data_IF_393013467006
#
_entry.id   IF_393013467006
#
_cell.length_a   1.000
_cell.length_b   1.000
_cell.length_c   1.000
_cell.angle_alpha   90.00
_cell.angle_beta   90.00
_cell.angle_gamma   90.00
#
_symmetry.space_group_name_H-M   'P 1'
#
loop_
_entity.id
_entity.type
_entity.pdbx_description
1 polymer ?
#
# COMPACT_ATOMS: atom_id res chain seq x y z
N UNK A 1 -8.81 -57.71 39.25
CA UNK A 1 -7.78 -57.36 38.31
C UNK A 1 -8.07 -55.62 38.23
N UNK A 2 -6.75 -54.91 38.49
CA UNK A 2 -6.94 -53.79 38.57
C UNK A 2 -6.69 -52.37 37.34
N UNK A 3 -7.47 -52.37 36.31
CA UNK A 3 -6.83 -51.13 35.20
C UNK A 3 -6.08 -50.26 36.04
N UNK A 4 -4.83 -50.03 35.42
CA UNK A 4 -4.34 -49.27 36.23
C UNK A 4 -4.19 -47.94 34.89
N UNK A 5 -4.81 -46.89 34.99
CA UNK A 5 -5.19 -45.64 34.19
C UNK A 5 -3.24 -44.76 34.20
N UNK A 6 -2.62 -45.27 32.76
CA UNK A 6 -1.88 -44.25 32.62
C UNK A 6 -2.25 -42.77 32.21
N UNK A 7 -1.86 -42.18 33.27
CA UNK A 7 -1.54 -40.94 33.17
C UNK A 7 -0.41 -40.32 32.13
N UNK A 8 -0.70 -39.63 30.84
CA UNK A 8 0.06 -39.50 30.03
C UNK A 8 0.88 -38.26 30.41
N UNK A 9 2.02 -38.08 31.44
CA UNK A 9 2.69 -37.05 31.03
C UNK A 9 2.74 -36.49 29.18
N UNK A 10 2.83 -35.21 29.14
CA UNK A 10 3.21 -34.57 28.12
C UNK A 10 4.33 -34.00 28.07
N UNK A 11 5.23 -35.09 27.52
CA UNK A 11 6.92 -34.16 27.76
C UNK A 11 7.25 -33.19 27.64
N UNK A 12 7.55 -32.11 28.81
CA UNK A 12 8.29 -30.78 28.79
C UNK A 12 8.43 -30.39 27.46
N UNK A 13 9.52 -31.46 26.88
CA UNK A 13 10.28 -30.75 25.62
C UNK A 13 9.20 -30.41 24.53
N UNK A 14 7.92 -30.95 24.39
CA UNK A 14 6.97 -30.77 23.86
C UNK A 14 6.33 -29.04 23.84
N UNK A 15 6.54 -29.04 24.98
CA UNK A 15 6.33 -27.74 25.39
C UNK A 15 6.74 -26.20 25.13
N UNK A 16 7.90 -27.19 25.20
CA UNK A 16 9.52 -25.41 24.56
C UNK A 16 9.52 -25.56 23.36
N UNK A 17 9.32 -26.78 22.70
CA UNK A 17 9.21 -26.73 20.86
C UNK A 17 8.23 -26.02 20.35
N UNK A 18 6.82 -26.04 21.05
CA UNK A 18 5.52 -24.57 20.91
C UNK A 18 5.90 -23.66 21.02
N UNK A 19 6.92 -23.42 21.81
CA UNK A 19 7.50 -22.04 22.76
C UNK A 19 8.38 -21.20 21.14
N UNK A 20 9.25 -21.63 20.63
CA UNK A 20 10.09 -21.81 20.32
C UNK A 20 9.63 -21.40 18.97
N UNK A 21 8.49 -22.10 18.58
CA UNK A 21 7.72 -21.89 17.52
C UNK A 21 6.87 -20.56 17.46
N UNK A 22 6.19 -20.48 18.16
CA UNK A 22 5.57 -19.10 18.83
C UNK A 22 6.85 -17.86 18.93
N UNK A 23 7.83 -17.68 19.04
CA UNK A 23 9.10 -16.99 18.72
C UNK A 23 9.62 -16.98 17.37
N UNK A 24 9.06 -17.36 16.32
CA UNK A 24 10.01 -17.81 15.05
C UNK A 24 8.82 -16.74 14.54
N UNK A 25 7.65 -15.91 14.73
CA UNK A 25 6.47 -15.62 14.21
C UNK A 25 6.72 -14.07 14.70
N UNK A 26 7.46 -13.11 14.30
CA UNK A 26 7.39 -11.64 13.92
C UNK A 26 8.84 -11.06 14.00
N UNK A 27 8.69 -11.10 12.69
CA UNK A 27 10.05 -9.91 11.83
C UNK A 27 9.03 -8.81 12.03
N UNK A 28 9.10 -8.50 12.99
CA UNK A 28 9.17 -6.24 13.73
C UNK A 28 10.07 -5.84 12.74
N UNK A 29 10.40 -6.41 11.47
CA UNK A 29 11.12 -5.43 11.07
C UNK A 29 10.66 -5.11 9.14
N UNK A 30 9.80 -6.05 8.78
CA UNK A 30 9.28 -5.92 7.40
C UNK A 30 8.28 -4.60 7.87
N UNK A 31 7.42 -4.35 8.61
CA UNK A 31 6.74 -3.46 9.19
C UNK A 31 6.96 -1.71 9.13
N UNK A 32 8.55 -1.50 9.73
CA UNK A 32 9.13 -0.38 9.58
C UNK A 32 9.40 -0.03 8.84
N UNK A 33 9.62 -0.93 7.35
CA UNK A 33 10.62 -0.60 6.13
C UNK A 33 8.84 -0.42 5.00
N UNK A 34 8.06 -0.72 5.12
CA UNK A 34 6.80 -0.84 4.15
C UNK A 34 5.83 0.73 5.10
N UNK A 35 6.05 0.71 6.60
CA UNK A 35 5.84 2.32 6.77
C UNK A 35 6.53 3.25 6.43
N UNK A 36 8.19 3.42 6.58
CA UNK A 36 9.04 4.09 6.20
C UNK A 36 8.94 4.47 4.80
N UNK A 37 8.36 3.80 3.76
CA UNK A 37 8.48 3.88 2.11
C UNK A 37 7.25 4.67 2.15
N UNK A 38 6.21 4.79 2.94
CA UNK A 38 4.64 5.23 3.21
C UNK A 38 5.17 6.71 3.20
N UNK A 39 5.68 6.97 4.11
CA UNK A 39 5.84 8.53 4.73
C UNK A 39 5.77 9.62 3.55
N UNK A 40 6.98 9.39 2.50
CA UNK A 40 7.36 10.10 1.85
C UNK A 40 6.78 9.48 -0.06
N UNK A 41 6.40 8.40 -0.22
CA UNK A 41 5.32 7.81 -1.31
C UNK A 41 4.15 8.65 -1.67
N UNK A 42 3.43 8.45 -0.46
CA UNK A 42 2.08 9.07 -0.57
C UNK A 42 2.35 10.68 -0.90
N UNK A 43 2.77 11.25 -0.22
CA UNK A 43 3.25 13.08 -0.81
C UNK A 43 3.56 13.23 -2.01
N UNK A 44 4.92 12.28 -2.54
CA UNK A 44 5.35 12.45 -3.89
C UNK A 44 4.24 11.80 -5.03
N UNK A 45 3.80 10.99 -4.76
CA UNK A 45 2.22 10.73 -5.82
C UNK A 45 1.19 11.77 -6.05
N UNK A 46 0.94 12.30 -4.55
CA UNK A 46 0.58 13.78 -4.64
C UNK A 46 0.65 14.82 -5.26
N UNK A 47 1.94 15.37 -5.10
CA UNK A 47 3.03 16.37 -6.14
C UNK A 47 3.19 15.90 -7.22
N UNK A 48 2.87 14.71 -7.70
CA UNK A 48 3.32 14.32 -9.36
C UNK A 48 2.00 14.60 -10.10
N UNK A 49 0.88 14.04 -9.72
CA UNK A 49 -0.51 14.37 -9.73
C UNK A 49 -0.73 15.68 -9.94
N UNK A 50 -0.28 16.39 -8.99
CA UNK A 50 -1.00 18.17 -8.93
C UNK A 50 -0.17 18.62 -10.35
N UNK A 51 1.32 18.37 -10.11
CA UNK A 51 1.95 19.07 -11.03
C UNK A 51 1.81 18.53 -12.54
N UNK A 52 1.45 17.17 -12.99
CA UNK A 52 0.67 16.84 -13.84
C UNK A 52 -0.32 17.46 -13.98
N UNK A 53 -1.40 18.08 -13.64
CA UNK A 53 -2.59 18.49 -13.70
C UNK A 53 -2.61 20.09 -13.85
N UNK A 54 -1.53 20.62 -13.13
CA UNK A 54 -1.03 22.06 -13.66
C UNK A 54 -0.66 22.87 -14.80
N UNK A 55 0.49 21.60 -15.29
CA UNK A 55 0.81 21.32 -16.66
C UNK A 55 -0.06 21.05 -17.92
N UNK A 56 -0.67 20.24 -17.74
CA UNK A 56 -2.12 19.45 -18.82
C UNK A 56 -2.69 20.77 -19.14
N UNK A 57 -2.98 20.63 -20.40
CA UNK A 57 -3.95 21.38 -21.20
C UNK A 57 -5.04 21.47 -21.06
N UNK A 58 -5.52 20.08 -20.71
CA UNK A 58 -6.87 19.87 -20.22
C UNK A 58 -8.03 21.01 -19.31
N UNK A 59 -9.04 21.12 -19.00
CA UNK A 59 -9.74 22.03 -18.00
C UNK A 59 -9.89 21.15 -17.07
N UNK A 60 -10.38 19.62 -17.12
CA UNK A 60 -10.43 19.00 -16.11
C UNK A 60 -9.41 18.73 -15.54
N UNK A 61 -9.39 18.18 -14.08
CA UNK A 61 -8.33 17.55 -13.53
C UNK A 61 -7.99 16.04 -13.35
N UNK A 62 -7.08 15.26 -13.54
CA UNK A 62 -7.56 13.88 -13.47
C UNK A 62 -7.01 13.55 -11.93
N UNK A 63 -7.03 12.18 -11.37
CA UNK A 63 -6.88 11.99 -10.30
C UNK A 63 -6.01 10.70 -10.29
N UNK A 64 -5.58 9.75 -9.42
CA UNK A 64 -4.99 8.74 -9.40
C UNK A 64 -6.36 7.54 -9.18
N UNK A 65 -6.84 6.77 -10.07
CA UNK A 65 -7.49 5.55 -9.73
C UNK A 65 -6.36 4.41 -9.18
N UNK A 66 -5.77 4.05 -9.91
CA UNK A 66 -4.56 2.72 -9.33
C UNK A 66 -2.88 3.29 -9.30
N UNK A 67 -2.66 2.65 -8.35
CA UNK A 67 -1.17 2.59 -8.92
C UNK A 67 -0.45 1.17 -9.27
N UNK A 68 0.01 1.34 -10.64
CA UNK A 68 -0.40 0.03 -11.08
C UNK A 68 1.14 -0.52 -10.44
N UNK A 69 2.65 0.33 -10.19
CA UNK A 69 3.95 -0.04 -9.68
C UNK A 69 4.28 1.24 -9.29
N UNK A 70 5.56 0.92 -8.31
CA UNK A 70 6.31 1.81 -7.47
C UNK A 70 7.53 0.96 -6.51
N UNK A 71 8.69 1.77 -7.30
CA UNK A 71 9.91 1.43 -6.01
C UNK A 71 10.53 2.53 -6.18
N UNK A 72 11.29 3.00 -5.29
CA UNK A 72 12.38 3.89 -4.76
C UNK A 72 13.66 3.23 -4.85
N UNK A 73 14.13 4.57 -5.86
CA UNK A 73 15.80 4.35 -6.34
C UNK A 73 16.79 4.73 -5.40
N UNK A 74 17.63 3.44 -6.13
CA UNK A 74 18.67 3.53 -5.13
C UNK A 74 19.75 4.71 -4.91
N UNK A 75 19.04 5.89 -4.35
CA UNK A 75 20.29 7.01 -4.87
C UNK A 75 20.08 7.63 -2.86
N UNK A 76 21.12 8.41 -2.88
CA UNK A 76 21.49 8.83 -1.20
C UNK A 76 20.47 10.07 -0.41
N UNK A 77 20.14 11.24 -1.66
CA UNK A 77 19.28 12.63 -0.86
C UNK A 77 19.39 12.84 -2.45
N UNK A 78 17.64 13.24 -2.39
CA UNK A 78 16.48 12.99 -2.15
C UNK A 78 16.09 11.76 -2.20
N UNK A 79 15.26 11.38 -1.38
CA UNK A 79 14.11 9.90 -1.84
C UNK A 79 13.64 10.33 -3.09
N UNK A 80 13.99 9.17 -3.85
CA UNK A 80 13.45 9.55 -5.77
C UNK A 80 12.77 8.09 -5.55
N UNK A 81 11.15 8.50 -5.90
CA UNK A 81 10.22 6.98 -6.49
C UNK A 81 10.42 7.15 -8.04
N UNK A 82 10.15 6.04 -8.35
CA UNK A 82 9.86 5.60 -10.06
C UNK A 82 8.91 4.84 -10.26
N UNK A 83 7.57 5.19 -10.13
CA UNK A 83 5.78 5.00 -10.32
C UNK A 83 5.24 4.71 -12.09
N UNK A 84 4.16 4.06 -12.03
CA UNK A 84 3.31 3.98 -12.64
C UNK A 84 1.92 3.89 -12.47
N UNK A 85 1.48 5.41 -12.62
CA UNK A 85 0.26 5.67 -12.08
C UNK A 85 -1.28 5.48 -13.49
N UNK A 86 -1.81 4.91 -12.78
CA UNK A 86 -3.47 5.09 -13.64
C UNK A 86 -4.15 6.46 -13.28
N UNK A 87 -4.34 6.78 -14.40
CA UNK A 87 -5.44 8.31 -13.79
C UNK A 87 -6.41 8.23 -15.03
N UNK A 88 -7.44 9.03 -14.46
CA UNK A 88 -8.69 9.09 -14.91
C UNK A 88 -9.05 10.07 -14.95
N UNK A 89 -9.60 11.01 -15.88
CA UNK A 89 -10.14 12.17 -15.90
C UNK A 89 -11.22 12.46 -14.88
N UNK A 90 -11.16 13.42 -13.97
CA UNK A 90 -12.80 13.76 -13.10
C UNK A 90 -13.81 14.79 -14.03
N UNK A 91 -14.74 15.05 -12.94
CA UNK A 91 -15.44 16.10 -13.47
C UNK A 91 -15.37 17.70 -12.94
N UNK A 92 -14.84 17.86 -12.41
CA UNK A 92 -13.94 19.01 -11.61
C UNK A 92 -12.94 19.48 -12.31
N UNK A 93 -13.07 21.21 -12.41
CA UNK A 93 -12.26 21.88 -13.05
C UNK A 93 -10.77 21.86 -11.95
N UNK A 94 -9.41 22.33 -12.92
CA UNK A 94 -7.86 22.23 -12.43
C UNK A 94 -7.85 22.88 -10.81
N UNK A 95 -9.11 24.18 -10.89
CA UNK A 95 -8.34 25.16 -9.97
C UNK A 95 -9.80 25.27 -8.82
N UNK A 96 -10.67 23.91 -8.90
CA UNK A 96 -11.26 24.02 -7.64
C UNK A 96 -11.07 23.41 -6.47
N UNK A 97 -11.54 24.32 -5.00
CA UNK A 97 -11.34 23.60 -3.82
C UNK A 97 -11.52 21.92 -3.42
N UNK A 98 -10.49 21.52 -3.79
CA UNK A 98 -10.57 19.81 -2.51
C UNK A 98 -10.96 18.90 -4.14
N UNK A 99 -9.94 18.49 -4.95
CA UNK A 99 -9.66 17.24 -5.85
C UNK A 99 -9.87 15.97 -5.28
N UNK A 100 -10.11 15.51 -3.87
CA UNK A 100 -9.70 14.43 -3.07
C UNK A 100 -11.13 14.02 -3.05
N UNK A 101 -12.08 14.57 -3.33
CA UNK A 101 -13.62 13.84 -3.04
C UNK A 101 -14.40 13.94 -4.75
N UNK A 102 -13.88 14.49 -5.77
CA UNK A 102 -14.09 14.53 -7.12
C UNK A 102 -14.47 13.50 -7.83
N UNK A 103 -15.71 13.38 -8.18
CA UNK A 103 -16.15 12.39 -8.73
C UNK A 103 -15.12 11.72 -10.12
N UNK A 104 -15.06 10.73 -10.77
CA UNK A 104 -14.54 10.09 -11.97
C UNK A 104 -15.40 10.74 -13.32
N UNK A 105 -15.19 11.07 -14.69
CA UNK A 105 -15.87 11.06 -15.27
C UNK A 105 -16.87 9.79 -16.11
N UNK A 106 -17.86 9.34 -16.00
CA UNK A 106 -18.41 8.23 -16.64
C UNK A 106 -18.11 7.90 -18.49
N UNK A 107 -17.60 6.58 -18.41
CA UNK A 107 -17.23 6.26 -19.60
C UNK A 107 -18.05 6.14 -20.72
N UNK A 108 -19.08 7.12 -21.41
CA UNK A 108 -19.61 6.72 -22.25
C UNK A 108 -19.70 5.99 -23.79
N UNK A 109 -19.07 4.73 -23.60
CA UNK A 109 -18.89 3.78 -23.98
C UNK A 109 -19.97 3.31 -24.22
N UNK A 110 -20.39 2.34 -25.26
CA UNK A 110 -21.25 1.61 -25.48
C UNK A 110 -20.87 0.37 -25.47
N UNK A 111 -20.64 -0.74 -24.60
CA UNK A 111 -20.61 -2.00 -25.03
C UNK A 111 -20.95 -2.75 -26.02
N UNK A 112 -19.38 -2.28 -27.00
CA UNK A 112 -19.80 -3.27 -28.23
C UNK A 112 -19.36 -4.69 -28.33
#
# INVERSE_FOLDING_TARGET
MSLAQERKTLPHTLLLLFLSFQFLITPVSKADEETAASVYFLPTVEFAVETFNQKSQEEYAYRVEHILSSWEEKVDFPAVYSMKLQMRRTMCKKFEESLDTCPFQQSNSPNN
#
